data_IF_742425487634
#
_entry.id   IF_742425487634
#
_cell.length_a   1.000
_cell.length_b   1.000
_cell.length_c   1.000
_cell.angle_alpha   90.00
_cell.angle_beta   90.00
_cell.angle_gamma   90.00
#
_symmetry.space_group_name_H-M   'P 1'
#
loop_
_entity.id
_entity.type
_entity.pdbx_description
1 polymer ?
#
# COMPACT_ATOMS: atom_id res chain seq x y z
N UNK A 1 53.54 -22.05 -25.11
CA UNK A 1 53.07 -20.92 -24.56
C UNK A 1 51.51 -21.16 -25.11
N UNK A 2 51.49 -22.07 -25.63
CA UNK A 2 49.87 -22.65 -25.61
C UNK A 2 48.82 -22.58 -24.42
N UNK A 3 49.75 -23.04 -23.35
CA UNK A 3 49.30 -23.57 -21.99
C UNK A 3 49.11 -22.28 -20.91
N UNK A 4 49.91 -21.53 -21.27
CA UNK A 4 49.35 -20.12 -20.58
C UNK A 4 48.58 -19.76 -20.73
N UNK A 5 48.09 -19.03 -22.42
CA UNK A 5 47.40 -18.79 -22.74
C UNK A 5 45.61 -19.28 -22.32
N UNK A 6 45.96 -20.89 -22.05
CA UNK A 6 44.46 -21.42 -21.55
C UNK A 6 43.85 -21.14 -20.33
N UNK A 7 45.35 -21.05 -19.61
CA UNK A 7 45.03 -20.75 -18.02
C UNK A 7 44.26 -19.11 -17.73
N UNK A 8 44.93 -18.14 -18.96
CA UNK A 8 44.50 -16.76 -18.76
C UNK A 8 42.76 -16.81 -19.57
N UNK A 9 42.52 -17.60 -20.09
CA UNK A 9 41.09 -17.94 -20.73
C UNK A 9 40.16 -18.58 -19.35
N UNK A 10 40.12 -18.83 -18.15
CA UNK A 10 39.60 -19.96 -17.52
C UNK A 10 39.49 -19.07 -16.64
N UNK A 11 40.24 -18.10 -16.08
CA UNK A 11 39.78 -17.44 -14.95
C UNK A 11 38.90 -15.92 -15.24
N UNK A 12 37.83 -15.79 -15.58
CA UNK A 12 36.65 -15.31 -15.97
C UNK A 12 35.81 -15.97 -15.13
N UNK A 13 36.27 -15.99 -13.99
CA UNK A 13 34.91 -16.19 -12.53
C UNK A 13 34.51 -14.87 -12.43
N UNK A 14 33.56 -14.87 -13.40
CA UNK A 14 32.50 -13.84 -12.74
C UNK A 14 32.32 -14.00 -11.72
N UNK A 15 32.82 -13.03 -10.93
CA UNK A 15 32.39 -12.83 -9.82
C UNK A 15 30.65 -11.79 -9.93
N UNK A 16 29.65 -12.52 -10.15
CA UNK A 16 28.42 -11.84 -9.90
C UNK A 16 28.29 -11.83 -8.92
N UNK A 17 28.98 -10.31 -8.39
CA UNK A 17 28.29 -10.23 -7.24
C UNK A 17 27.05 -9.35 -7.64
N UNK A 18 26.20 -10.19 -6.66
CA UNK A 18 24.80 -9.99 -6.50
C UNK A 18 24.37 -8.80 -6.76
N UNK A 19 24.42 -7.49 -7.26
CA UNK A 19 24.02 -6.30 -7.38
C UNK A 19 22.57 -5.99 -7.26
N UNK A 20 21.99 -5.48 -5.23
CA UNK A 20 20.61 -5.21 -5.53
C UNK A 20 20.40 -4.77 -6.52
N UNK A 21 18.77 -4.22 -6.95
CA UNK A 21 18.19 -3.19 -7.71
C UNK A 21 18.14 -2.07 -6.77
N UNK A 22 17.67 -1.15 -7.29
CA UNK A 22 17.42 0.15 -6.85
C UNK A 22 16.97 0.13 -5.66
N UNK A 23 17.26 0.80 -4.61
CA UNK A 23 16.10 1.30 -3.38
C UNK A 23 16.45 -0.04 -2.56
N UNK A 24 17.17 -1.03 -2.89
CA UNK A 24 17.46 -2.57 -2.13
C UNK A 24 18.85 -2.19 -1.77
N UNK A 25 19.33 -3.24 -0.52
CA UNK A 25 20.31 -3.33 0.38
C UNK A 25 21.08 -4.28 0.24
N UNK A 26 22.06 -4.94 -0.14
CA UNK A 26 22.65 -5.99 0.00
C UNK A 26 22.58 -6.64 1.59
N UNK A 27 22.06 -7.30 2.08
CA UNK A 27 22.06 -7.53 3.55
C UNK A 27 22.69 -9.48 4.03
N UNK A 28 23.39 -9.58 4.84
CA UNK A 28 23.40 -11.38 4.92
C UNK A 28 22.01 -11.65 5.25
N UNK A 29 21.62 -11.42 6.15
CA UNK A 29 20.05 -11.60 7.53
C UNK A 29 19.14 -10.60 6.59
N UNK A 30 18.98 -10.86 5.06
CA UNK A 30 17.75 -9.90 4.47
C UNK A 30 16.62 -10.28 3.43
N UNK A 31 15.85 -11.35 4.17
CA UNK A 31 14.77 -11.97 4.00
C UNK A 31 13.82 -11.40 2.97
N UNK A 32 13.77 -11.30 2.10
CA UNK A 32 12.17 -10.94 1.13
C UNK A 32 11.10 -10.58 2.26
N UNK A 33 10.88 -11.47 2.34
CA UNK A 33 9.75 -12.23 3.52
C UNK A 33 9.21 -11.60 4.61
N UNK A 34 10.69 -10.56 5.11
CA UNK A 34 10.61 -9.37 5.87
C UNK A 34 9.76 -8.00 5.66
N UNK A 35 10.07 -7.87 4.36
CA UNK A 35 10.67 -6.55 3.66
C UNK A 35 8.91 -5.83 3.68
N UNK A 36 8.82 -4.75 4.32
CA UNK A 36 6.92 -4.09 3.99
C UNK A 36 7.18 -4.19 2.56
N UNK A 37 5.43 -3.86 2.40
CA UNK A 37 5.14 -3.81 0.76
C UNK A 37 3.85 -3.52 0.87
N UNK A 38 3.31 -2.58 0.07
CA UNK A 38 2.87 -1.81 -0.64
C UNK A 38 0.92 -2.49 -0.61
N UNK A 39 0.92 -3.70 -0.32
CA UNK A 39 0.11 -4.15 0.01
C UNK A 39 -0.05 -4.23 2.06
N UNK A 40 0.77 -4.84 2.34
CA UNK A 40 1.06 -5.24 3.69
C UNK A 40 2.62 -4.64 4.29
N UNK A 41 2.19 -3.27 5.26
CA UNK A 41 2.95 -2.42 5.93
C UNK A 41 3.46 -2.80 7.25
N UNK A 42 2.49 -3.83 7.61
CA UNK A 42 2.58 -4.74 9.16
C UNK A 42 3.00 -6.41 8.81
N UNK A 43 4.07 -6.51 9.32
CA UNK A 43 4.41 -8.09 8.77
C UNK A 43 5.45 -8.20 10.07
N UNK A 44 4.75 -9.93 10.17
CA UNK A 44 5.46 -10.39 11.28
C UNK A 44 6.74 -10.95 10.71
N UNK A 45 7.74 -10.64 11.23
CA UNK A 45 8.95 -11.79 10.73
C UNK A 45 9.06 -12.22 11.81
N UNK A 46 9.39 -13.71 11.35
CA UNK A 46 9.90 -15.10 12.25
C UNK A 46 10.92 -15.07 11.45
N UNK A 47 12.50 -15.28 12.52
CA UNK A 47 13.53 -15.24 12.31
C UNK A 47 14.10 -16.21 10.85
N UNK A 48 13.82 -15.67 9.80
CA UNK A 48 14.38 -16.20 8.49
C UNK A 48 15.88 -15.23 8.19
N UNK A 49 17.14 -15.77 8.36
CA UNK A 49 18.36 -15.35 8.03
C UNK A 49 18.81 -15.84 6.63
N UNK A 50 17.86 -15.40 5.49
CA UNK A 50 18.92 -15.39 4.54
C UNK A 50 19.60 -14.78 3.47
N UNK A 51 21.05 -14.85 3.03
CA UNK A 51 21.27 -13.18 2.13
C UNK A 51 20.17 -12.72 1.04
N UNK A 52 19.65 -11.97 1.20
CA UNK A 52 18.95 -11.16 0.41
C UNK A 52 19.13 -9.71 -0.34
N UNK A 53 18.33 -9.13 -0.78
CA UNK A 53 18.05 -7.90 -1.34
C UNK A 53 16.94 -7.10 -0.92
N UNK A 54 16.75 -7.11 0.24
CA UNK A 54 15.15 -6.12 0.76
C UNK A 54 15.40 -4.64 0.40
N UNK A 55 14.34 -4.10 0.37
CA UNK A 55 13.96 -2.90 -0.07
C UNK A 55 14.80 -2.25 1.42
N UNK A 56 15.19 -1.08 0.91
CA UNK A 56 15.79 -0.11 2.35
C UNK A 56 14.85 0.65 2.88
N UNK A 57 15.60 0.71 3.83
CA UNK A 57 14.66 1.80 5.11
C UNK A 57 13.75 2.62 4.60
N UNK A 58 12.56 2.86 4.68
CA UNK A 58 12.09 3.87 4.15
C UNK A 58 11.49 3.62 2.37
N UNK A 59 11.91 2.59 1.97
CA UNK A 59 11.03 2.00 0.62
C UNK A 59 10.19 0.87 1.21
N UNK A 60 9.11 0.68 -0.09
CA UNK A 60 7.81 -0.79 0.16
C UNK A 60 8.55 -1.63 -1.32
N UNK A 61 8.16 -2.81 -1.07
CA UNK A 61 8.06 -3.24 -2.15
C UNK A 61 6.99 -3.12 -3.01
N UNK A 62 6.39 -2.43 -4.32
CA UNK A 62 5.48 -2.68 -5.06
C UNK A 62 4.44 -3.54 -4.80
N UNK A 63 4.79 -4.82 -4.96
CA UNK A 63 3.90 -6.14 -5.33
C UNK A 63 4.59 -7.40 -5.09
N UNK A 64 4.10 -8.16 -4.63
CA UNK A 64 4.63 -9.34 -4.01
C UNK A 64 5.26 -10.45 -5.48
N UNK A 65 5.75 -10.11 -6.73
CA UNK A 65 7.05 -10.49 -7.58
C UNK A 65 7.24 -8.76 -8.18
N UNK A 66 7.42 -8.04 -7.37
CA UNK A 66 8.13 -6.44 -8.46
C UNK A 66 9.20 -6.76 -7.89
N UNK A 67 10.43 -5.92 -8.18
CA UNK A 67 11.80 -5.76 -8.45
C UNK A 67 11.87 -4.33 -7.96
N UNK A 68 10.47 -3.86 -8.01
CA UNK A 68 10.44 -1.96 -7.84
C UNK A 68 10.42 -1.65 -6.30
N UNK A 69 11.28 -1.31 -5.67
CA UNK A 69 11.26 -0.30 -4.01
C UNK A 69 10.83 0.84 -4.38
N UNK A 70 9.83 1.17 -3.88
CA UNK A 70 9.13 2.34 -4.24
C UNK A 70 8.88 2.93 -2.85
N UNK A 71 8.53 4.46 -2.64
CA UNK A 71 8.38 5.61 -1.73
C UNK A 71 7.29 5.17 -1.50
N UNK A 72 6.70 5.23 -0.25
CA UNK A 72 5.75 5.52 0.17
C UNK A 72 4.59 5.72 -0.43
N UNK A 73 4.37 6.69 -0.87
CA UNK A 73 3.52 7.67 -1.82
C UNK A 73 3.50 6.96 -2.83
N UNK A 74 4.29 6.53 -3.67
CA UNK A 74 4.65 5.53 -4.98
C UNK A 74 3.75 4.23 -4.83
N UNK A 75 2.99 3.74 -3.99
CA UNK A 75 2.00 3.18 -4.04
C UNK A 75 0.58 3.33 -4.24
N UNK A 76 0.46 2.88 -5.66
CA UNK A 76 -1.15 2.88 -5.84
C UNK A 76 -2.12 2.19 -4.13
N UNK A 77 -2.87 2.98 -3.83
CA UNK A 77 -3.64 2.64 -2.74
C UNK A 77 -3.61 3.09 -1.35
N UNK A 78 -2.86 4.15 -0.80
CA UNK A 78 -2.15 4.93 0.21
C UNK A 78 -1.81 3.85 1.55
N UNK A 79 -0.56 3.50 1.74
CA UNK A 79 0.02 2.95 2.87
C UNK A 79 0.85 3.17 3.85
N UNK A 80 0.78 4.75 4.16
CA UNK A 80 0.85 5.10 5.33
C UNK A 80 2.48 5.92 5.41
N UNK A 81 2.96 6.58 4.64
CA UNK A 81 4.22 7.31 5.70
C UNK A 81 3.90 8.94 5.06
N UNK A 82 3.10 9.78 6.10
CA UNK A 82 2.69 11.30 5.96
C UNK A 82 2.19 12.46 5.18
N UNK A 83 2.17 11.80 4.28
CA UNK A 83 1.22 12.68 3.24
C UNK A 83 -0.48 11.63 2.95
N UNK A 84 -1.17 12.61 4.10
CA UNK A 84 -2.73 11.84 3.97
C UNK A 84 -3.23 11.39 2.13
N UNK A 85 -3.71 10.39 2.53
CA UNK A 85 -4.82 9.89 1.04
C UNK A 85 -5.11 11.30 0.33
N UNK A 86 -4.74 11.12 -0.85
CA UNK A 86 -5.37 12.52 -1.96
C UNK A 86 -7.06 11.98 -2.00
N UNK A 87 -8.08 12.39 -0.78
CA UNK A 87 -9.08 12.15 -0.97
C UNK A 87 -10.10 12.88 -2.47
N UNK A 88 -10.81 12.60 -2.66
CA UNK A 88 -12.13 12.89 -3.52
C UNK A 88 -12.15 14.31 -3.45
N UNK A 89 -12.84 14.90 -4.39
CA UNK A 89 -13.96 16.27 -4.24
C UNK A 89 -15.02 15.88 -3.10
N UNK A 90 -14.82 17.18 -1.73
CA UNK A 90 -15.48 16.78 -0.57
C UNK A 90 -15.26 15.82 0.09
N UNK A 91 -14.19 15.35 0.13
CA UNK A 91 -13.67 14.21 1.21
C UNK A 91 -12.60 14.91 2.01
N UNK A 92 -12.73 14.29 3.01
CA UNK A 92 -11.79 14.37 3.84
C UNK A 92 -10.80 12.89 4.51
N UNK A 93 -9.56 13.26 4.89
CA UNK A 93 -9.09 11.65 5.34
C UNK A 93 -9.32 11.43 6.74
N UNK A 94 -9.92 10.48 7.12
CA UNK A 94 -9.99 10.82 8.62
C UNK A 94 -9.34 8.60 9.15
N UNK A 95 -8.82 9.15 10.14
CA UNK A 95 -7.70 7.71 11.23
C UNK A 95 -8.72 7.06 11.40
N UNK A 96 -9.65 7.62 12.71
CA UNK A 96 -10.79 6.61 12.89
C UNK A 96 -12.51 7.50 12.74
N UNK A 97 -12.72 7.31 11.54
CA UNK A 97 -13.82 6.96 10.72
C UNK A 97 -15.15 6.89 11.04
N UNK A 98 -16.11 7.85 11.51
CA UNK A 98 -17.59 7.32 11.91
C UNK A 98 -18.07 6.61 11.05
N UNK A 99 -19.70 6.89 11.89
CA UNK A 99 -20.79 6.30 10.49
C UNK A 99 -20.71 7.79 9.76
N UNK A 100 -21.35 7.34 7.97
CA UNK A 100 -20.99 8.60 7.07
C UNK A 100 -22.30 8.48 6.51
N UNK A 101 -22.91 9.60 6.20
CA UNK A 101 -24.04 9.47 5.60
C UNK A 101 -24.35 9.03 4.39
N UNK A 102 -24.99 8.15 3.71
CA UNK A 102 -25.38 8.53 1.77
C UNK A 102 -26.52 8.57 1.69
N UNK A 103 -27.01 8.85 0.32
CA UNK A 103 -27.89 9.35 -0.19
C UNK A 103 -28.68 8.07 0.00
N UNK A 104 -29.59 8.49 0.57
CA UNK A 104 -30.92 8.03 1.39
C UNK A 104 -32.31 8.38 0.05
N UNK A 105 -32.03 7.45 -1.47
CA UNK A 105 -33.71 7.45 -2.25
C UNK A 105 -34.62 6.67 -1.26
N UNK A 106 -35.60 7.62 -1.42
CA UNK A 106 -36.54 6.53 -0.24
C UNK A 106 -37.29 5.66 -0.59
N UNK A 107 -36.87 5.26 -1.86
CA UNK A 107 -37.59 4.04 -2.48
C UNK A 107 -35.98 2.77 -2.61
N UNK A 108 -34.96 3.30 -1.63
CA UNK A 108 -33.75 2.31 -1.76
C UNK A 108 -34.10 1.17 -0.84
N UNK A 109 -33.53 -0.11 -1.15
CA UNK A 109 -34.03 -1.25 -0.10
C UNK A 109 -32.84 -1.09 0.79
N UNK A 110 -31.58 -0.36 0.61
CA UNK A 110 -30.33 0.04 1.54
C UNK A 110 -30.73 0.23 3.02
N UNK A 111 -31.75 -0.05 3.65
CA UNK A 111 -31.57 -0.02 5.20
C UNK A 111 -30.32 -0.72 5.51
N UNK A 112 -29.92 -0.29 6.13
CA UNK A 112 -28.57 -0.43 7.12
C UNK A 112 -27.08 -1.45 6.73
N UNK A 113 -26.36 -0.96 5.81
CA UNK A 113 -25.65 -2.12 5.38
C UNK A 113 -24.25 -1.52 6.06
N UNK A 114 -24.19 -0.10 6.27
CA UNK A 114 -23.06 0.19 6.80
C UNK A 114 -22.99 0.30 8.80
N UNK A 115 -23.62 0.13 9.38
CA UNK A 115 -23.50 0.59 10.63
C UNK A 115 -23.14 -1.04 11.40
N UNK A 116 -23.02 -2.42 11.00
CA UNK A 116 -22.95 -3.77 11.66
C UNK A 116 -21.25 -3.80 10.98
N UNK A 117 -20.76 -3.22 10.85
CA UNK A 117 -19.39 -3.36 11.23
C UNK A 117 -18.79 -2.52 12.37
N UNK A 118 -19.28 -2.91 13.91
CA UNK A 118 -18.85 -2.79 14.94
C UNK A 118 -17.57 -3.62 14.92
N UNK A 119 -16.61 -3.02 14.83
CA UNK A 119 -15.28 -3.70 15.62
C UNK A 119 -15.01 -4.18 16.68
N UNK A 120 -15.10 -5.19 17.52
CA UNK A 120 -15.49 -5.03 19.06
C UNK A 120 -14.84 -4.60 19.91
N UNK A 121 -13.48 -4.06 19.30
CA UNK A 121 -12.22 -3.05 19.76
C UNK A 121 -11.76 -2.84 19.43
N UNK A 122 -11.58 -1.40 18.51
CA UNK A 122 -10.99 -0.32 18.14
C UNK A 122 -11.90 0.52 16.75
N UNK A 123 -11.10 1.74 16.74
CA UNK A 123 -11.68 2.46 15.17
C UNK A 123 -12.14 1.77 13.65
N UNK A 124 -12.62 2.05 13.14
CA UNK A 124 -13.30 1.78 11.64
C UNK A 124 -11.92 1.76 10.98
N UNK A 125 -11.02 1.01 9.89
CA UNK A 125 -9.61 1.48 9.01
C UNK A 125 -9.98 3.23 8.19
N UNK A 126 -8.85 3.57 8.74
CA UNK A 126 -8.71 4.98 8.19
C UNK A 126 -9.27 4.83 6.42
N UNK A 127 -10.26 5.71 6.77
CA UNK A 127 -10.56 6.20 5.30
C UNK A 127 -11.17 7.71 5.05
N UNK A 128 -11.57 7.86 3.62
CA UNK A 128 -12.12 9.29 3.10
C UNK A 128 -13.44 9.04 3.67
N UNK A 129 -13.62 10.13 4.44
CA UNK A 129 -14.96 10.78 4.64
C UNK A 129 -15.50 12.12 4.06
N UNK A 130 -16.92 12.38 3.44
CA UNK A 130 -17.52 13.49 3.25
C UNK A 130 -17.47 14.28 4.18
N UNK A 131 -17.24 15.63 3.59
CA UNK A 131 -16.87 16.83 4.80
C UNK A 131 -18.57 17.21 4.86
N UNK A 132 -18.69 17.59 6.15
CA UNK A 132 -19.56 18.12 7.11
C UNK A 132 -20.33 18.95 5.78
N UNK A 133 -22.02 18.64 5.82
CA UNK A 133 -22.33 18.90 4.12
C UNK A 133 -23.25 18.41 2.96
N UNK A 134 -21.91 16.70 2.78
CA UNK A 134 -21.99 16.26 1.74
C UNK A 134 -22.43 14.78 2.51
N UNK A 135 -23.13 14.10 1.42
CA UNK A 135 -23.12 12.83 1.53
C UNK A 135 -22.67 11.85 0.32
N UNK A 136 -23.01 10.17 0.80
CA UNK A 136 -21.95 10.02 -0.59
C UNK A 136 -23.20 9.51 -0.93
N UNK A 137 -23.22 9.50 -2.71
CA UNK A 137 -23.83 9.18 -3.47
C UNK A 137 -23.11 7.61 -3.68
N UNK A 138 -23.91 6.29 -3.71
CA UNK A 138 -23.63 5.42 -3.89
C UNK A 138 -23.23 4.80 -5.73
N UNK A 139 -24.08 5.54 -6.36
CA UNK A 139 -23.98 5.17 -7.79
C UNK A 139 -22.28 5.67 -8.08
N UNK A 140 -22.50 7.01 -7.86
CA UNK A 140 -20.80 7.55 -8.19
C UNK A 140 -20.13 7.85 -7.68
N UNK A 141 -20.53 6.83 -6.11
CA UNK A 141 -19.53 6.83 -5.30
C UNK A 141 -18.61 8.06 -4.79
N UNK A 142 -19.46 9.45 -5.06
CA UNK A 142 -19.01 10.82 -5.27
C UNK A 142 -19.34 11.24 -3.70
N UNK A 143 -18.70 12.55 -2.86
CA UNK A 143 -19.43 13.27 -1.94
C UNK A 143 -20.40 14.31 -2.55
N UNK A 144 -21.59 13.99 -2.60
CA UNK A 144 -22.85 15.45 -3.08
C UNK A 144 -22.86 16.43 -2.46
N UNK A 145 -23.86 16.89 -2.64
CA UNK A 145 -24.25 18.59 -1.66
C UNK A 145 -25.52 17.60 -1.09
N UNK A 146 -25.26 17.63 0.28
CA UNK A 146 -27.22 17.25 1.02
C UNK A 146 -28.33 18.05 0.18
N UNK A 147 -29.45 17.31 0.15
CA UNK A 147 -30.37 17.87 -0.59
C UNK A 147 -30.37 18.11 -1.80
N UNK A 148 -29.69 17.94 -2.62
CA UNK A 148 -29.62 17.95 -4.27
C UNK A 148 -30.02 17.08 -4.90
N UNK A 149 -30.24 17.78 -6.24
CA UNK A 149 -30.61 16.22 -7.17
C UNK A 149 -29.92 15.31 -7.62
N UNK A 150 -28.84 15.77 -7.00
CA UNK A 150 -27.63 14.45 -7.36
C UNK A 150 -28.03 13.33 -6.34
N UNK A 151 -29.02 13.59 -5.53
CA UNK A 151 -29.13 12.40 -3.95
C UNK A 151 -30.31 12.04 -3.89
N UNK A 152 -31.18 12.50 -5.18
CA UNK A 152 -33.04 12.11 -5.08
C UNK A 152 -32.89 10.98 -6.62
#
# INVERSE_FOLDING_TARGET
MHVVVIFLLVVCVSHVATQCGPNEVKIPCGSTSCEKSCKNRKIRCFDSCDLGCPCRTGFFRKGDHTTECVEDHECDGGGSGTDSPKCGPNEVWTECPGPEPICIDPNSPIEQSLEKQQSPIGCRPSRCQCKEGFVRNLDTRQCVRSGTSECL
#
